data_IF_290404193001
#
_entry.id   IF_290404193001
#
_cell.length_a   1.000
_cell.length_b   1.000
_cell.length_c   1.000
_cell.angle_alpha   90.00
_cell.angle_beta   90.00
_cell.angle_gamma   90.00
#
_symmetry.space_group_name_H-M   'P 1'
#
loop_
_entity.id
_entity.type
_entity.pdbx_description
1 polymer ?
#
# COMPACT_ATOMS: atom_id res chain seq x y z
N UNK A 1 -15.84 84.73 46.98
CA UNK A 1 -14.72 85.77 48.15
C UNK A 1 -13.89 85.81 47.46
N UNK A 2 -12.86 86.86 46.74
CA UNK A 2 -11.59 86.24 47.17
C UNK A 2 -10.83 86.26 45.88
N UNK A 3 -10.78 86.94 44.70
CA UNK A 3 -9.98 87.98 44.37
C UNK A 3 -8.13 87.55 44.11
N UNK A 4 -8.56 88.02 42.95
CA UNK A 4 -7.73 89.29 42.55
C UNK A 4 -6.27 88.64 42.56
N UNK A 5 -4.98 88.97 41.45
CA UNK A 5 -4.39 89.37 40.71
C UNK A 5 -3.43 88.69 39.60
N UNK A 6 -3.83 90.61 38.87
CA UNK A 6 -3.11 90.14 37.23
C UNK A 6 -1.88 90.78 37.45
N UNK A 7 -0.84 90.07 36.90
CA UNK A 7 0.63 90.99 36.83
C UNK A 7 1.21 90.55 35.05
N UNK A 8 0.70 91.92 34.30
CA UNK A 8 1.52 91.67 32.83
C UNK A 8 2.83 91.93 32.90
N UNK A 9 3.98 91.63 32.37
CA UNK A 9 4.97 92.38 32.12
C UNK A 9 5.31 92.01 30.58
N UNK A 10 5.12 93.28 29.73
CA UNK A 10 5.27 93.24 28.61
C UNK A 10 7.33 93.61 28.20
N UNK A 11 7.73 92.92 27.52
CA UNK A 11 9.13 93.50 26.64
C UNK A 11 9.98 91.71 25.98
N UNK A 12 10.48 92.26 24.67
CA UNK A 12 11.26 92.68 24.16
C UNK A 12 11.34 91.45 22.86
N UNK A 13 11.11 92.02 21.59
CA UNK A 13 11.85 91.64 20.22
C UNK A 13 13.24 91.57 20.34
N UNK A 14 13.66 90.68 20.11
CA UNK A 14 15.14 90.09 19.56
C UNK A 14 14.62 88.88 18.29
N UNK A 15 14.62 89.79 17.15
CA UNK A 15 15.08 88.68 16.00
C UNK A 15 16.27 87.90 15.88
N UNK A 16 16.47 86.74 15.27
CA UNK A 16 17.79 86.65 14.96
C UNK A 16 16.68 85.57 13.89
N UNK A 17 17.81 85.79 12.58
CA UNK A 17 17.00 84.76 11.18
C UNK A 17 18.35 84.00 11.67
N UNK A 18 18.30 82.61 11.30
CA UNK A 18 19.37 81.65 11.55
C UNK A 18 18.38 80.36 10.45
N UNK A 19 18.45 80.70 9.57
CA UNK A 19 17.81 79.30 8.06
C UNK A 19 19.42 78.64 7.97
N UNK A 20 20.16 77.40 8.94
CA UNK A 20 20.93 76.69 8.67
C UNK A 20 20.25 75.50 8.13
N UNK A 21 20.69 75.08 7.21
CA UNK A 21 19.85 74.20 6.55
C UNK A 21 20.46 72.91 6.84
N UNK A 22 20.27 72.15 7.49
CA UNK A 22 21.22 71.61 7.98
C UNK A 22 20.74 70.15 7.02
N UNK A 23 21.59 69.85 6.19
CA UNK A 23 21.63 68.63 5.18
C UNK A 23 21.51 67.44 6.19
N UNK A 24 20.74 67.01 6.18
CA UNK A 24 20.42 65.66 6.96
C UNK A 24 21.48 64.66 6.54
N UNK A 25 22.76 64.59 7.28
CA UNK A 25 23.60 63.72 7.19
C UNK A 25 23.32 62.52 6.68
N UNK A 26 22.86 61.85 5.44
CA UNK A 26 22.26 60.65 5.11
C UNK A 26 23.26 59.35 6.22
N UNK A 27 22.00 58.97 6.70
CA UNK A 27 22.64 57.63 7.69
C UNK A 27 23.70 56.92 6.92
N UNK A 28 24.95 56.75 7.57
CA UNK A 28 25.97 54.92 6.96
C UNK A 28 24.68 54.17 6.48
N UNK A 29 25.17 53.73 5.10
CA UNK A 29 24.47 52.57 4.60
C UNK A 29 25.33 51.15 5.25
N UNK A 30 23.88 51.03 5.47
CA UNK A 30 23.73 49.72 5.99
C UNK A 30 24.04 48.48 5.65
N UNK A 31 25.06 47.94 6.34
CA UNK A 31 25.51 46.82 5.60
C UNK A 31 25.32 45.52 5.72
N UNK A 32 25.15 44.91 4.66
CA UNK A 32 24.27 43.58 4.36
C UNK A 32 25.06 42.53 3.73
N UNK A 33 24.63 41.73 3.93
CA UNK A 33 25.28 40.39 3.21
C UNK A 33 24.24 39.82 1.72
N UNK A 34 24.63 39.94 0.50
CA UNK A 34 23.65 39.24 -0.34
C UNK A 34 24.52 37.94 -0.91
N UNK A 35 23.51 36.88 -1.37
CA UNK A 35 23.98 36.18 -2.55
C UNK A 35 23.34 36.29 -3.76
N UNK A 36 24.19 35.57 -4.45
CA UNK A 36 23.30 35.22 -6.05
C UNK A 36 22.84 33.79 -6.48
N UNK A 37 21.42 34.24 -6.42
CA UNK A 37 20.69 33.05 -6.53
C UNK A 37 20.64 32.23 -8.00
N UNK A 38 20.65 31.05 -7.94
CA UNK A 38 20.66 30.48 -9.06
C UNK A 38 19.53 29.44 -9.14
N UNK A 39 19.26 29.39 -10.55
CA UNK A 39 17.98 28.18 -10.75
C UNK A 39 18.20 27.09 -10.14
N UNK A 40 17.67 26.40 -9.49
CA UNK A 40 18.11 24.56 -9.13
C UNK A 40 16.97 23.74 -9.81
N UNK A 41 17.44 22.80 -9.52
CA UNK A 41 16.00 21.67 -9.87
C UNK A 41 16.25 20.78 -8.77
N UNK A 42 14.60 21.11 -7.89
CA UNK A 42 14.42 20.54 -6.61
C UNK A 42 13.57 18.94 -6.80
N UNK A 43 13.58 18.31 -5.94
CA UNK A 43 12.91 17.12 -6.10
C UNK A 43 11.88 16.91 -4.75
N UNK A 44 10.77 16.96 -4.91
CA UNK A 44 9.83 16.49 -3.46
C UNK A 44 10.40 14.60 -3.27
N UNK A 45 10.62 14.88 -2.21
CA UNK A 45 10.43 13.01 -2.13
C UNK A 45 9.65 12.82 -0.97
N UNK A 46 7.98 12.10 -1.12
CA UNK A 46 7.67 11.82 0.14
C UNK A 46 8.23 10.49 0.77
N UNK A 47 7.70 10.21 1.60
CA UNK A 47 8.20 9.23 2.38
C UNK A 47 6.70 8.68 2.75
N UNK A 48 6.57 7.51 2.46
CA UNK A 48 5.17 6.56 3.18
C UNK A 48 5.25 5.19 3.10
N UNK A 49 4.88 5.10 4.76
CA UNK A 49 5.25 3.73 5.47
C UNK A 49 4.22 2.98 4.77
N UNK A 50 4.76 1.38 4.73
CA UNK A 50 4.29 -0.05 4.06
C UNK A 50 4.31 -0.89 4.89
N UNK A 51 4.06 -2.37 4.48
CA UNK A 51 4.64 -3.24 4.69
C UNK A 51 5.06 -3.96 3.74
N UNK A 52 5.82 -5.01 4.29
CA UNK A 52 5.81 -6.47 3.51
C UNK A 52 4.80 -7.68 3.16
N UNK A 53 4.77 -7.80 2.09
CA UNK A 53 3.38 -9.16 1.98
C UNK A 53 4.02 -9.86 1.01
N UNK A 54 3.31 -11.32 1.24
CA UNK A 54 3.71 -12.36 0.46
C UNK A 54 3.00 -11.82 -0.99
N UNK A 55 2.80 -12.03 -2.55
CA UNK A 55 2.45 -11.66 -3.66
C UNK A 55 1.21 -12.61 -3.72
N UNK A 56 0.82 -14.28 -3.25
CA UNK A 56 -0.28 -14.68 -2.64
C UNK A 56 -0.08 -15.10 -1.54
N UNK A 57 -1.83 -14.76 -1.28
CA UNK A 57 -1.98 -15.17 -0.11
C UNK A 57 -2.91 -15.95 -0.15
N UNK A 58 -3.73 -16.92 0.44
CA UNK A 58 -4.66 -17.92 -0.02
C UNK A 58 -5.48 -18.04 1.86
N UNK A 59 -6.94 -17.93 1.78
CA UNK A 59 -7.78 -18.06 2.84
C UNK A 59 -8.19 -19.60 2.89
N UNK A 60 -7.50 -20.18 3.71
CA UNK A 60 -7.75 -21.76 3.62
C UNK A 60 -9.31 -21.99 4.59
N UNK A 61 -10.23 -22.73 3.93
CA UNK A 61 -11.24 -23.58 4.75
C UNK A 61 -12.18 -24.69 4.65
N UNK A 62 -12.25 -25.42 5.77
CA UNK A 62 -13.04 -26.52 5.37
C UNK A 62 -14.17 -26.33 4.40
N UNK A 63 -14.11 -27.71 3.68
CA UNK A 63 -15.43 -27.77 2.30
C UNK A 63 -16.83 -27.99 3.26
N UNK A 64 -16.14 -29.32 4.08
CA UNK A 64 -17.22 -29.82 5.12
C UNK A 64 -17.40 -28.97 6.43
N UNK A 65 -18.51 -28.85 7.30
CA UNK A 65 -19.22 -28.38 8.48
C UNK A 65 -18.46 -29.99 9.45
N UNK A 66 -18.33 -29.03 10.39
CA UNK A 66 -17.41 -30.41 11.63
C UNK A 66 -17.30 -30.08 13.00
N UNK A 67 -16.86 -30.65 14.04
CA UNK A 67 -15.75 -30.41 14.89
C UNK A 67 -14.43 -30.46 14.60
N UNK A 68 -13.41 -30.25 15.10
CA UNK A 68 -12.19 -29.91 14.42
C UNK A 68 -11.50 -30.58 15.92
N UNK A 69 -10.89 -31.95 15.12
CA UNK A 69 -10.79 -32.75 16.39
C UNK A 69 -9.18 -32.95 16.52
N UNK A 70 -8.12 -32.21 15.64
CA UNK A 70 -6.85 -31.87 15.58
C UNK A 70 -6.49 -31.15 14.37
N UNK A 71 -5.52 -30.28 15.08
CA UNK A 71 -4.44 -29.58 14.46
C UNK A 71 -2.80 -29.71 14.45
N UNK A 72 -2.66 -29.33 13.45
CA UNK A 72 -1.02 -29.84 13.32
C UNK A 72 -0.26 -28.92 13.23
N UNK A 73 -0.70 -27.66 12.70
CA UNK A 73 0.35 -26.05 12.79
C UNK A 73 -0.06 -25.00 13.38
N UNK A 74 0.55 -24.13 13.52
CA UNK A 74 0.33 -22.75 14.09
C UNK A 74 1.16 -21.76 13.16
N UNK A 75 0.85 -20.84 13.49
CA UNK A 75 0.92 -19.54 12.77
C UNK A 75 2.31 -19.61 13.20
N UNK A 76 3.45 -19.04 11.92
CA UNK A 76 4.81 -19.39 11.78
C UNK A 76 5.41 -20.40 10.75
N UNK A 77 4.43 -21.55 11.44
CA UNK A 77 4.76 -22.95 10.92
C UNK A 77 4.87 -22.71 9.16
N UNK A 78 5.96 -23.19 8.56
CA UNK A 78 6.12 -23.56 7.36
C UNK A 78 5.67 -24.91 6.75
N UNK A 79 4.64 -24.67 5.78
CA UNK A 79 4.13 -26.03 4.82
C UNK A 79 4.17 -26.26 3.84
N UNK A 80 3.86 -27.66 3.14
CA UNK A 80 4.37 -27.74 2.12
C UNK A 80 2.77 -28.41 1.10
N UNK A 81 2.91 -28.42 0.35
CA UNK A 81 1.66 -28.03 -0.89
C UNK A 81 1.15 -29.78 -0.62
N UNK A 82 -0.14 -29.58 -0.54
CA UNK A 82 -0.80 -31.05 0.13
C UNK A 82 -0.93 -31.33 1.67
N UNK A 83 0.20 -31.00 2.00
CA UNK A 83 -0.16 -30.96 3.75
C UNK A 83 -0.94 -30.95 4.45
N UNK A 84 -1.23 -31.79 5.67
CA UNK A 84 -2.53 -31.61 6.48
C UNK A 84 -2.57 -30.55 7.50
N UNK A 85 -3.06 -29.69 7.41
CA UNK A 85 -3.06 -28.61 8.39
C UNK A 85 -3.90 -28.90 9.98
N UNK A 86 -5.10 -29.36 10.03
CA UNK A 86 -6.11 -30.13 10.62
C UNK A 86 -7.45 -30.57 10.06
N UNK A 87 -8.29 -31.58 10.80
CA UNK A 87 -9.14 -32.29 10.87
C UNK A 87 -10.26 -32.09 11.67
N UNK A 88 -11.14 -32.61 10.72
CA UNK A 88 -12.43 -32.43 11.65
C UNK A 88 -13.01 -33.65 11.86
N UNK A 89 -13.71 -33.93 12.86
CA UNK A 89 -14.21 -35.21 13.35
C UNK A 89 -14.74 -36.24 11.93
N UNK A 90 -14.50 -37.64 11.66
CA UNK A 90 -14.73 -37.79 10.24
C UNK A 90 -15.35 -39.59 10.25
N UNK A 91 -16.00 -39.76 11.86
CA UNK A 91 -16.44 -40.83 12.13
C UNK A 91 -17.81 -41.45 11.08
N UNK A 92 -18.69 -40.48 10.82
CA UNK A 92 -19.85 -40.23 10.50
C UNK A 92 -19.38 -40.39 8.93
N UNK A 93 -18.62 -39.86 8.52
CA UNK A 93 -18.26 -40.04 6.98
C UNK A 93 -16.94 -41.37 6.58
N UNK A 94 -16.42 -41.79 7.62
CA UNK A 94 -16.31 -43.19 7.34
C UNK A 94 -17.19 -44.37 7.04
N UNK A 95 -18.28 -44.27 7.84
CA UNK A 95 -19.56 -44.73 8.35
C UNK A 95 -20.31 -44.52 6.56
N UNK A 96 -20.45 -44.04 6.24
CA UNK A 96 -21.10 -43.53 4.68
C UNK A 96 -20.01 -44.63 3.64
N UNK A 97 -19.17 -44.21 3.97
CA UNK A 97 -18.12 -44.70 2.96
C UNK A 97 -18.07 -46.33 2.72
N UNK A 98 -18.15 -47.17 4.07
CA UNK A 98 -18.51 -48.08 4.19
C UNK A 98 -19.85 -48.97 4.02
N UNK A 99 -20.99 -47.57 4.00
CA UNK A 99 -21.99 -48.19 3.49
C UNK A 99 -22.05 -48.52 2.34
N UNK A 100 -21.60 -47.02 1.08
CA UNK A 100 -21.54 -46.95 0.09
C UNK A 100 -20.78 -47.99 -0.81
N UNK A 101 -19.62 -48.63 0.02
CA UNK A 101 -18.42 -49.55 -0.53
C UNK A 101 -19.77 -51.30 -0.21
N UNK A 102 -20.24 -51.37 0.76
CA UNK A 102 -20.96 -52.47 0.93
C UNK A 102 -22.54 -52.26 -0.19
N UNK A 103 -22.90 -51.22 -0.80
CA UNK A 103 -24.20 -51.26 -1.55
C UNK A 103 -22.83 -51.66 -2.91
N UNK A 104 -21.94 -50.68 -3.05
CA UNK A 104 -21.28 -51.01 -4.54
C UNK A 104 -20.87 -52.87 -4.88
N UNK A 105 -20.53 -53.24 -3.56
CA UNK A 105 -20.02 -54.69 -3.94
C UNK A 105 -21.63 -55.72 -4.23
N UNK A 106 -22.64 -55.31 -3.34
CA UNK A 106 -23.98 -56.19 -3.55
C UNK A 106 -23.92 -55.93 -4.76
N UNK A 107 -24.27 -54.18 -5.81
CA UNK A 107 -24.43 -54.06 -7.59
C UNK A 107 -24.00 -55.00 -8.03
N UNK A 108 -21.99 -54.76 -7.72
CA UNK A 108 -21.39 -55.62 -8.45
C UNK A 108 -21.65 -57.28 -8.82
N UNK A 109 -21.78 -58.09 -7.42
CA UNK A 109 -22.49 -59.46 -7.69
C UNK A 109 -23.99 -59.33 -8.13
N UNK A 110 -24.71 -58.60 -8.39
CA UNK A 110 -25.92 -58.41 -9.06
C UNK A 110 -25.36 -58.22 -10.39
N UNK A 111 -24.46 -57.49 -10.92
CA UNK A 111 -24.06 -57.43 -12.40
C UNK A 111 -23.33 -58.70 -13.14
N UNK A 112 -22.89 -59.07 -12.04
CA UNK A 112 -22.01 -60.52 -12.61
C UNK A 112 -22.80 -61.53 -12.93
N UNK A 113 -23.96 -61.78 -11.96
CA UNK A 113 -25.35 -62.48 -12.15
C UNK A 113 -26.10 -62.29 -13.42
N UNK A 114 -26.57 -61.31 -13.71
CA UNK A 114 -27.28 -60.71 -14.92
C UNK A 114 -25.88 -61.15 -16.00
N UNK A 115 -25.03 -60.58 -15.89
CA UNK A 115 -23.79 -61.00 -16.88
C UNK A 115 -23.99 -61.98 -17.71
N UNK A 116 -24.12 -63.22 -16.02
CA UNK A 116 -23.70 -64.73 -16.87
C UNK A 116 -25.11 -65.06 -17.54
N UNK A 117 -25.96 -64.74 -16.53
CA UNK A 117 -26.98 -64.83 -16.80
C UNK A 117 -27.84 -64.73 -18.84
N UNK A 118 -27.44 -63.48 -18.79
CA UNK A 118 -27.92 -62.94 -20.75
C UNK A 118 -26.44 -63.91 -21.78
N UNK A 119 -25.27 -63.92 -20.97
CA UNK A 119 -24.30 -65.25 -21.87
C UNK A 119 -24.46 -66.50 -21.82
N UNK A 120 -25.52 -66.86 -20.96
CA UNK A 120 -26.41 -68.17 -21.18
C UNK A 120 -27.18 -67.78 -21.75
N UNK A 121 -28.07 -67.20 -21.64
CA UNK A 121 -29.70 -66.98 -22.26
C UNK A 121 -29.20 -66.87 -24.44
N UNK A 122 -27.81 -66.42 -24.36
CA UNK A 122 -27.30 -66.04 -25.95
C UNK A 122 -27.51 -66.50 -26.46
N UNK A 123 -26.53 -67.81 -26.05
CA UNK A 123 -25.82 -69.23 -26.61
C UNK A 123 -27.90 -69.92 -26.58
N UNK A 124 -28.29 -69.96 -25.46
CA UNK A 124 -29.81 -71.06 -25.71
C UNK A 124 -30.64 -70.18 -27.03
N UNK A 125 -30.41 -68.77 -26.92
CA UNK A 125 -31.01 -68.16 -28.33
C UNK A 125 -30.39 -68.91 -29.82
N UNK A 126 -29.53 -68.96 -29.71
CA UNK A 126 -29.18 -69.37 -30.90
C UNK A 126 -29.34 -70.69 -31.43
N UNK A 127 -29.79 -71.83 -30.41
CA UNK A 127 -30.17 -73.00 -30.41
C UNK A 127 -31.76 -73.06 -30.19
N UNK A 128 -32.18 -71.94 -30.70
CA UNK A 128 -33.74 -71.87 -30.18
C UNK A 128 -34.61 -72.34 -28.83
N UNK A 129 -33.88 -72.30 -28.12
CA UNK A 129 -34.14 -73.03 -26.93
C UNK A 129 -34.93 -72.31 -26.20
N UNK A 130 -34.69 -71.10 -25.96
CA UNK A 130 -35.32 -69.71 -25.25
C UNK A 130 -36.18 -69.17 -26.66
N UNK A 131 -37.30 -68.26 -25.92
CA UNK A 131 -38.05 -66.89 -27.31
C UNK A 131 -37.11 -65.35 -27.09
N UNK A 132 -37.30 -65.21 -28.28
CA UNK A 132 -36.84 -63.75 -28.01
C UNK A 132 -37.03 -62.71 -27.49
N UNK A 133 -38.22 -62.87 -26.63
CA UNK A 133 -38.92 -62.44 -25.74
C UNK A 133 -37.78 -62.29 -24.22
N UNK A 134 -37.90 -63.29 -23.93
CA UNK A 134 -36.96 -63.56 -22.85
C UNK A 134 -35.03 -63.43 -22.88
N UNK A 135 -34.89 -63.63 -23.90
CA UNK A 135 -33.11 -62.92 -24.60
C UNK A 135 -33.31 -61.64 -24.35
N UNK A 136 -34.84 -60.66 -25.04
CA UNK A 136 -34.59 -59.23 -24.65
C UNK A 136 -35.20 -59.29 -23.18
N UNK A 137 -36.01 -59.74 -22.55
CA UNK A 137 -35.89 -59.81 -21.14
C UNK A 137 -34.43 -59.34 -20.26
N UNK A 138 -33.76 -60.54 -20.39
CA UNK A 138 -32.34 -61.12 -20.14
C UNK A 138 -31.21 -59.70 -20.41
N UNK A 139 -31.26 -59.45 -21.83
CA UNK A 139 -30.40 -58.07 -22.05
C UNK A 139 -30.89 -56.80 -21.55
N UNK A 140 -32.16 -56.59 -21.17
CA UNK A 140 -33.20 -55.21 -20.37
C UNK A 140 -32.19 -55.80 -18.58
N UNK A 141 -32.45 -56.94 -18.05
CA UNK A 141 -31.98 -57.17 -17.34
C UNK A 141 -30.13 -56.63 -16.62
N UNK A 142 -29.86 -57.12 -17.84
CA UNK A 142 -28.46 -57.04 -17.99
C UNK A 142 -27.93 -55.37 -17.66
N UNK A 143 -28.67 -54.47 -18.34
CA UNK A 143 -28.64 -52.86 -18.84
C UNK A 143 -28.63 -52.43 -17.91
N UNK A 144 -29.84 -52.90 -16.86
CA UNK A 144 -30.45 -52.48 -15.43
C UNK A 144 -29.35 -52.77 -14.61
N UNK A 145 -28.84 -53.83 -14.35
CA UNK A 145 -28.23 -53.71 -13.60
C UNK A 145 -26.49 -53.19 -13.82
N UNK A 146 -25.86 -52.94 -14.96
CA UNK A 146 -25.36 -52.05 -15.28
C UNK A 146 -25.42 -50.66 -14.64
N UNK A 147 -26.62 -50.23 -15.07
CA UNK A 147 -26.64 -48.98 -14.66
C UNK A 147 -26.69 -48.59 -13.32
N UNK A 148 -27.42 -49.98 -12.11
CA UNK A 148 -27.34 -50.26 -10.67
C UNK A 148 -26.10 -49.92 -10.10
N UNK A 149 -24.64 -50.18 -10.70
CA UNK A 149 -23.67 -50.75 -10.72
C UNK A 149 -22.84 -49.55 -11.19
N UNK A 150 -23.03 -48.81 -11.65
CA UNK A 150 -22.63 -46.94 -12.37
C UNK A 150 -23.35 -46.11 -11.20
N UNK A 151 -24.26 -46.57 -10.63
CA UNK A 151 -25.18 -45.79 -9.67
C UNK A 151 -24.18 -45.73 -8.31
N UNK A 152 -24.02 -46.77 -8.00
CA UNK A 152 -23.11 -47.18 -6.80
C UNK A 152 -22.01 -46.66 -6.41
N UNK A 153 -21.20 -47.41 -7.95
CA UNK A 153 -19.77 -46.52 -8.06
C UNK A 153 -20.01 -45.06 -7.67
N UNK A 154 -20.92 -44.41 -8.68
CA UNK A 154 -20.69 -42.44 -7.64
C UNK A 154 -21.42 -42.36 -6.59
N UNK A 155 -22.11 -42.84 -6.35
CA UNK A 155 -22.59 -42.82 -4.67
C UNK A 155 -21.26 -43.27 -3.77
N UNK A 156 -20.36 -44.18 -4.25
CA UNK A 156 -19.34 -44.33 -3.37
C UNK A 156 -18.01 -43.19 -3.62
N UNK A 157 -17.54 -42.62 -4.83
CA UNK A 157 -16.81 -41.79 -5.12
C UNK A 157 -17.21 -40.59 -4.50
N UNK A 158 -18.92 -40.01 -4.39
CA UNK A 158 -19.50 -38.95 -3.15
C UNK A 158 -18.94 -39.54 -1.95
N UNK A 159 -18.79 -40.04 -1.26
CA UNK A 159 -18.65 -40.44 0.03
C UNK A 159 -17.11 -40.34 0.45
N UNK A 160 -16.37 -40.97 -0.92
CA UNK A 160 -14.66 -40.75 -0.58
C UNK A 160 -14.39 -39.51 -0.85
N UNK A 161 -15.16 -38.03 -1.94
CA UNK A 161 -15.41 -36.97 -1.62
C UNK A 161 -15.09 -36.72 -0.52
N UNK A 162 -16.15 -36.52 0.14
CA UNK A 162 -16.96 -35.92 1.53
C UNK A 162 -16.08 -36.80 2.63
N UNK A 163 -15.31 -37.50 2.41
CA UNK A 163 -14.65 -38.21 3.59
C UNK A 163 -13.23 -36.57 3.36
N UNK A 164 -12.98 -37.16 2.50
CA UNK A 164 -11.67 -35.98 2.08
C UNK A 164 -11.64 -34.75 2.60
N UNK A 165 -13.18 -33.90 2.51
CA UNK A 165 -13.18 -32.83 2.83
C UNK A 165 -13.31 -32.78 4.33
N UNK A 166 -13.22 -33.52 5.57
CA UNK A 166 -12.62 -33.19 6.84
C UNK A 166 -11.15 -33.17 6.89
N UNK A 167 -10.36 -33.05 6.00
CA UNK A 167 -8.85 -32.72 6.33
C UNK A 167 -8.98 -31.60 5.47
N UNK A 168 -8.24 -30.21 6.42
CA UNK A 168 -7.78 -29.53 5.45
C UNK A 168 -5.86 -30.02 5.49
N UNK A 169 -6.17 -29.52 3.51
CA UNK A 169 -4.38 -29.28 3.28
C UNK A 169 -4.20 -28.06 2.84
N UNK A 170 -2.72 -27.61 3.45
CA UNK A 170 -2.12 -26.69 1.99
C UNK A 170 -2.16 -26.51 0.62
N UNK A 171 -2.76 -25.53 -0.03
CA UNK A 171 -2.71 -25.69 -1.39
C UNK A 171 -1.39 -25.08 -2.57
N UNK A 172 -0.52 -24.76 -1.31
CA UNK A 172 0.68 -24.56 -1.92
C UNK A 172 1.78 -24.17 -0.50
N UNK A 173 2.91 -24.21 -1.25
CA UNK A 173 3.86 -23.91 0.26
C UNK A 173 3.91 -23.09 0.34
N UNK A 174 4.25 -22.65 1.96
CA UNK A 174 4.07 -21.16 2.34
C UNK A 174 4.44 -21.20 3.73
N UNK A 175 4.00 -20.10 4.70
CA UNK A 175 4.03 -19.98 5.93
C UNK A 175 2.59 -19.13 6.27
N UNK A 176 2.05 -20.32 7.73
CA UNK A 176 0.69 -20.01 8.48
C UNK A 176 0.95 -18.40 8.50
N UNK A 177 0.26 -17.50 8.47
CA UNK A 177 0.05 -16.19 8.98
C UNK A 177 -0.89 -15.76 9.95
N UNK A 178 -1.85 -15.91 9.79
CA UNK A 178 -3.09 -16.36 10.58
C UNK A 178 -3.92 -17.48 10.98
N UNK A 179 -4.61 -17.79 11.97
CA UNK A 179 -5.07 -18.85 12.67
C UNK A 179 -6.67 -18.36 13.39
N UNK A 180 -7.76 -19.04 12.68
CA UNK A 180 -8.53 -18.38 14.11
C UNK A 180 -9.87 -20.09 13.95
N UNK A 181 -9.07 -21.13 14.03
CA UNK A 181 -9.44 -22.31 14.75
C UNK A 181 -8.83 -22.85 15.94
N UNK A 182 -9.61 -23.63 16.83
CA UNK A 182 -8.89 -24.05 17.75
C UNK A 182 -9.69 -25.51 17.79
N UNK A 183 -9.02 -26.49 18.70
CA UNK A 183 -9.60 -28.21 18.93
C UNK A 183 -10.67 -28.39 19.88
N UNK A 184 -11.64 -28.82 19.01
CA UNK A 184 -13.16 -29.03 19.89
C UNK A 184 -14.05 -27.46 19.44
N UNK A 185 -13.97 -26.59 18.84
CA UNK A 185 -14.39 -25.70 18.04
C UNK A 185 -15.07 -26.56 16.90
N UNK A 186 -16.45 -26.06 17.09
CA UNK A 186 -17.45 -26.57 15.46
C UNK A 186 -17.26 -25.26 14.80
N UNK A 187 -17.12 -26.23 12.96
CA UNK A 187 -16.43 -25.09 12.37
C UNK A 187 -17.50 -25.11 11.07
N UNK A 188 -18.07 -23.88 10.31
CA UNK A 188 -19.03 -24.19 8.92
C UNK A 188 -18.01 -24.22 7.61
N UNK A 189 -18.74 -24.94 6.59
CA UNK A 189 -18.35 -24.88 5.41
C UNK A 189 -18.15 -23.05 5.10
N UNK A 190 -16.61 -23.29 4.14
CA UNK A 190 -16.36 -22.32 3.90
C UNK A 190 -15.70 -21.02 5.07
N UNK A 191 -15.99 -21.21 5.69
CA UNK A 191 -15.50 -20.55 6.49
C UNK A 191 -14.01 -20.50 7.51
N UNK A 192 -13.58 -19.34 6.57
CA UNK A 192 -11.52 -19.23 6.69
C UNK A 192 -11.11 -19.93 8.24
N UNK A 193 -10.18 -20.47 8.58
CA UNK A 193 -9.63 -21.07 9.49
C UNK A 193 -7.89 -20.67 9.78
N UNK A 194 -7.81 -20.89 8.51
CA UNK A 194 -6.02 -20.14 8.38
C UNK A 194 -5.55 -19.57 7.06
N UNK A 195 -4.86 -18.40 7.03
CA UNK A 195 -4.38 -17.71 6.14
C UNK A 195 -2.78 -18.35 5.53
N UNK A 196 -2.93 -18.55 4.89
CA UNK A 196 -1.66 -19.25 4.16
C UNK A 196 -0.87 -18.10 3.21
N UNK A 197 0.31 -17.64 4.04
CA UNK A 197 1.35 -16.47 2.58
C UNK A 197 2.05 -18.04 1.69
N UNK A 198 1.98 -17.82 0.74
CA UNK A 198 2.58 -18.33 -0.46
C UNK A 198 4.23 -18.08 -0.38
N UNK A 199 5.19 -19.16 -0.76
CA UNK A 199 7.07 -19.21 -0.61
C UNK A 199 6.84 -18.21 -2.40
N UNK A 200 7.67 -17.43 -2.48
CA UNK A 200 8.07 -16.75 -3.64
C UNK A 200 8.22 -15.53 -2.98
N UNK A 201 7.71 -14.76 -4.27
CA UNK A 201 8.17 -13.22 -4.70
C UNK A 201 7.03 -12.36 -3.62
N UNK A 202 7.89 -11.42 -2.80
CA UNK A 202 7.33 -10.45 -1.95
C UNK A 202 6.64 -9.09 -2.71
N UNK A 203 6.12 -8.46 -1.87
CA UNK A 203 5.33 -6.79 -2.33
C UNK A 203 5.56 -5.74 -1.16
N UNK A 204 5.94 -5.03 -1.64
CA UNK A 204 5.67 -3.98 -0.57
C UNK A 204 4.43 -3.45 -0.86
N UNK A 205 3.60 -2.97 0.13
CA UNK A 205 2.11 -2.90 0.24
C UNK A 205 2.93 -1.34 0.70
N UNK A 206 1.80 -0.15 0.12
CA UNK A 206 1.43 1.00 0.86
C UNK A 206 0.13 1.52 -0.19
N UNK A 207 -0.04 2.17 0.89
CA UNK A 207 -1.62 3.60 1.33
C UNK A 207 -0.81 4.68 0.96
N UNK A 208 -0.99 5.27 -0.14
CA UNK A 208 -0.51 6.16 -1.04
C UNK A 208 -1.64 7.67 -1.08
N UNK A 209 -1.54 8.79 -0.46
CA UNK A 209 -2.18 9.53 -1.01
C UNK A 209 -2.53 10.16 -2.23
N UNK A 210 -3.88 10.12 -3.13
CA UNK A 210 -4.65 10.37 -4.40
C UNK A 210 -3.40 11.58 -4.58
N UNK A 211 -2.71 12.60 -4.03
CA UNK A 211 -2.35 13.63 -4.43
C UNK A 211 -0.86 13.16 -4.82
N UNK A 212 -0.13 12.45 -4.15
CA UNK A 212 1.15 12.01 -4.63
C UNK A 212 1.37 10.62 -6.03
N UNK A 213 -0.05 10.12 -6.17
CA UNK A 213 -0.22 9.28 -7.19
C UNK A 213 -0.26 9.74 -8.76
N UNK A 214 -0.17 11.18 -8.42
CA UNK A 214 -0.44 11.45 -10.36
C UNK A 214 0.85 11.54 -11.03
N UNK A 215 1.99 10.71 -10.96
CA UNK A 215 2.87 10.41 -11.29
C UNK A 215 3.67 9.13 -11.31
N UNK A 216 2.83 8.44 -10.44
CA UNK A 216 3.46 6.90 -10.66
C UNK A 216 2.18 5.80 -11.13
N UNK A 217 2.89 5.00 -11.74
CA UNK A 217 2.13 3.49 -12.78
C UNK A 217 2.98 2.54 -13.13
N UNK A 218 2.16 1.84 -12.86
CA UNK A 218 2.32 0.51 -13.03
C UNK A 218 3.58 0.19 -14.04
N UNK A 219 4.56 -0.31 -13.40
CA UNK A 219 6.03 -0.38 -14.30
C UNK A 219 7.46 0.65 -13.90
N UNK A 220 6.42 1.88 -12.82
CA UNK A 220 7.70 2.64 -12.42
C UNK A 220 8.46 2.07 -11.07
N UNK A 221 9.48 2.32 -11.56
CA UNK A 221 10.50 2.20 -10.10
C UNK A 221 10.56 2.98 -9.15
N UNK A 222 10.54 2.40 -7.79
CA UNK A 222 10.07 3.25 -6.53
C UNK A 222 11.57 2.58 -5.44
N UNK A 223 12.22 3.23 -4.62
CA UNK A 223 13.01 3.12 -3.45
C UNK A 223 12.44 2.83 -2.30
N UNK A 224 12.50 1.46 -2.05
CA UNK A 224 11.66 1.22 -0.47
C UNK A 224 13.52 0.50 0.18
N UNK A 225 13.00 1.10 1.18
CA UNK A 225 13.96 0.82 2.80
C UNK A 225 13.03 0.24 3.55
N UNK A 226 13.58 -0.39 4.60
CA UNK A 226 13.03 -0.81 5.84
C UNK A 226 13.61 -0.34 6.79
N UNK A 227 12.46 -0.22 7.63
CA UNK A 227 12.27 1.06 9.16
C UNK A 227 13.31 0.89 9.72
N UNK A 228 13.33 -0.49 9.95
CA UNK A 228 13.96 -1.64 11.03
C UNK A 228 15.98 -1.26 10.72
N UNK A 229 16.29 -0.95 9.88
CA UNK A 229 17.67 -0.93 9.54
C UNK A 229 17.60 0.19 8.56
N UNK A 230 19.08 1.12 8.93
CA UNK A 230 19.52 2.12 8.04
C UNK A 230 20.78 1.45 6.75
N UNK A 231 19.98 0.46 6.00
CA UNK A 231 20.13 0.12 4.76
C UNK A 231 20.03 1.02 3.25
N UNK A 232 20.87 0.96 2.36
CA UNK A 232 20.65 1.45 0.99
C UNK A 232 18.99 1.14 0.44
N UNK A 233 18.80 2.17 0.20
CA UNK A 233 17.51 1.92 -0.67
C UNK A 233 17.08 0.74 -1.74
N UNK A 234 16.27 -0.25 -2.03
CA UNK A 234 16.06 -1.52 -2.99
C UNK A 234 14.85 -0.62 -3.83
N UNK A 235 15.59 -0.96 -4.97
CA UNK A 235 14.61 -0.25 -6.15
C UNK A 235 13.32 -1.58 -6.16
N UNK A 236 12.29 -1.36 -5.85
CA UNK A 236 11.35 -2.18 -6.56
C UNK A 236 10.01 -1.73 -7.34
N UNK A 237 9.37 -2.32 -7.93
CA UNK A 237 8.84 -2.31 -9.22
C UNK A 237 7.54 -2.22 -8.88
N UNK A 238 6.88 -1.17 -9.09
CA UNK A 238 5.49 -0.64 -9.03
C UNK A 238 4.68 -1.74 -9.85
N UNK A 239 4.09 -2.60 -9.28
CA UNK A 239 3.11 -3.73 -10.75
C UNK A 239 1.72 -3.49 -10.31
N UNK A 240 0.87 -3.16 -9.39
CA UNK A 240 -0.42 -2.34 -8.93
C UNK A 240 -0.48 -1.22 -8.11
N UNK A 241 -1.20 -0.01 -9.22
CA UNK A 241 -2.25 0.75 -8.39
C UNK A 241 -3.73 0.72 -8.42
N UNK A 242 -3.92 0.10 -7.47
CA UNK A 242 -6.05 0.12 -7.13
C UNK A 242 -6.24 0.88 -8.06
N UNK A 243 -7.54 0.70 -8.42
CA UNK A 243 -8.52 1.78 -9.69
C UNK A 243 -9.78 2.60 -8.08
N UNK A 244 -9.28 2.45 -7.18
CA UNK A 244 -10.58 2.36 -6.23
C UNK A 244 -9.29 3.26 -4.56
N UNK A 245 -10.21 4.14 -4.84
CA UNK A 245 -9.92 5.34 -3.68
C UNK A 245 -10.41 4.67 -2.31
N UNK A 246 -9.93 4.53 -0.68
CA UNK A 246 -10.38 4.59 -0.10
C UNK A 246 -10.72 5.78 0.55
N UNK A 247 -12.44 6.10 0.56
CA UNK A 247 -12.76 6.85 0.40
C UNK A 247 -12.71 7.64 1.95
N UNK A 248 -12.12 7.06 3.22
CA UNK A 248 -12.42 7.14 4.37
C UNK A 248 -10.70 7.69 5.05
N UNK A 249 -9.63 7.51 4.37
CA UNK A 249 -8.36 7.78 3.96
C UNK A 249 -7.86 8.55 3.20
N UNK A 250 -8.54 8.54 2.13
CA UNK A 250 -8.10 8.94 1.25
C UNK A 250 -6.57 9.03 0.25
N UNK A 251 -6.59 7.26 0.48
CA UNK A 251 -5.74 6.94 0.11
C UNK A 251 -5.90 5.37 -1.03
N UNK A 252 -4.95 5.21 -1.85
CA UNK A 252 -4.83 4.16 -2.87
C UNK A 252 -3.99 3.14 -2.51
N UNK A 253 -3.96 2.57 -3.20
CA UNK A 253 -3.22 1.40 -2.46
C UNK A 253 -2.34 0.41 -3.80
N UNK A 254 -0.53 0.93 -3.41
CA UNK A 254 -0.11 0.45 -4.55
C UNK A 254 0.94 -1.07 -4.02
N UNK A 255 1.03 -1.67 -4.59
CA UNK A 255 1.81 -2.74 -4.79
C UNK A 255 3.62 -2.78 -5.65
N UNK A 256 4.11 -2.45 -5.00
CA UNK A 256 5.39 -2.46 -5.47
C UNK A 256 6.44 -4.09 -5.46
N UNK A 257 6.41 -4.49 -6.19
CA UNK A 257 7.87 -6.07 -6.44
C UNK A 257 8.69 -5.97 -6.08
N UNK A 258 9.14 -6.52 -4.74
CA UNK A 258 10.92 -6.77 -4.82
C UNK A 258 11.52 -7.43 -5.36
N UNK A 259 12.93 -6.84 -5.08
CA UNK A 259 13.56 -7.99 -6.06
C UNK A 259 13.50 -9.19 -5.12
N UNK A 260 13.70 -10.57 -6.18
CA UNK A 260 13.84 -11.58 -5.80
C UNK A 260 14.79 -12.17 -4.57
N UNK A 261 15.82 -11.56 -4.60
CA UNK A 261 16.78 -11.89 -3.68
C UNK A 261 16.59 -11.21 -2.55
N UNK A 262 15.43 -10.39 -2.26
CA UNK A 262 14.95 -10.19 -0.82
C UNK A 262 14.01 -10.89 0.07
N UNK A 263 14.57 -11.26 1.16
CA UNK A 263 14.29 -11.89 1.74
C UNK A 263 13.55 -11.43 3.31
N UNK A 264 13.16 -9.91 2.75
CA UNK A 264 12.57 -8.92 4.08
C UNK A 264 11.48 -10.18 4.48
N UNK A 265 11.45 -9.74 6.08
CA UNK A 265 10.27 -10.53 6.91
C UNK A 265 8.68 -10.40 6.52
N UNK A 266 7.63 -10.75 5.89
CA UNK A 266 6.64 -10.48 6.03
C UNK A 266 5.85 -10.00 7.08
N UNK A 267 5.53 -8.72 6.70
CA UNK A 267 4.61 -7.97 7.82
C UNK A 267 5.87 -6.74 8.28
N UNK A 268 6.87 -6.98 7.78
CA UNK A 268 7.76 -5.85 8.41
C UNK A 268 7.94 -4.69 7.87
N UNK A 269 7.90 -3.89 8.54
CA UNK A 269 7.49 -2.39 7.82
C UNK A 269 8.32 -1.69 6.94
N UNK A 270 7.94 -1.34 5.72
CA UNK A 270 9.23 -0.46 4.76
C UNK A 270 9.02 1.06 4.90
N UNK A 271 10.18 1.68 3.85
CA UNK A 271 9.18 3.11 3.77
C UNK A 271 9.17 3.04 1.99
N UNK A 272 8.36 3.88 1.61
CA UNK A 272 8.72 3.96 0.22
C UNK A 272 9.11 5.44 0.02
N UNK A 273 9.54 5.59 -1.00
CA UNK A 273 10.72 6.57 -1.39
C UNK A 273 9.69 7.19 -3.23
N UNK A 274 8.94 7.69 -2.69
CA UNK A 274 8.08 9.01 -3.79
C UNK A 274 8.20 9.97 -4.46
N UNK A 275 8.66 10.12 -5.54
CA UNK A 275 9.92 11.26 -5.91
C UNK A 275 8.86 11.89 -7.10
N UNK A 276 8.48 13.26 -6.68
CA UNK A 276 7.51 14.26 -7.78
C UNK A 276 8.68 14.61 -8.87
N UNK A 277 7.93 14.57 -9.86
CA UNK A 277 8.99 15.10 -10.98
C UNK A 277 9.73 16.62 -10.41
N UNK A 278 11.03 16.56 -10.99
CA UNK A 278 11.78 17.28 -10.85
C UNK A 278 11.11 18.69 -11.13
N UNK A 279 11.32 20.18 -10.04
CA UNK A 279 10.80 21.38 -10.02
C UNK A 279 11.86 22.81 -10.15
N UNK A 280 11.60 23.52 -10.91
CA UNK A 280 12.55 24.74 -11.03
C UNK A 280 12.47 25.34 -9.75
N UNK A 281 13.45 26.13 -8.66
CA UNK A 281 13.15 26.70 -7.67
C UNK A 281 14.65 26.87 -7.61
N UNK A 282 14.44 28.12 -6.50
CA UNK A 282 15.56 28.81 -5.49
C UNK A 282 15.64 28.45 -4.13
N UNK A 283 16.92 28.23 -4.16
CA UNK A 283 17.24 27.58 -2.09
C UNK A 283 17.73 29.04 -1.91
N UNK A 284 16.97 29.30 -0.59
CA UNK A 284 17.26 30.42 0.20
C UNK A 284 17.36 29.87 1.46
N UNK A 285 18.50 30.68 2.16
CA UNK A 285 18.79 30.47 3.80
C UNK A 285 17.02 31.20 4.33
N UNK A 286 16.65 31.04 5.09
CA UNK A 286 15.19 31.15 5.81
C UNK A 286 15.64 33.23 6.21
N UNK A 287 16.71 33.14 6.52
CA UNK A 287 17.12 34.27 6.51
C UNK A 287 16.78 35.46 5.95
N UNK A 288 16.65 35.17 4.81
CA UNK A 288 16.72 36.30 3.15
C UNK A 288 14.83 36.13 3.26
N UNK A 289 14.02 35.86 3.56
CA UNK A 289 12.68 35.72 3.72
C UNK A 289 12.10 37.11 4.46
N UNK A 290 11.18 38.11 3.89
CA UNK A 290 10.86 39.16 4.84
C UNK A 290 9.75 39.15 4.16
N UNK A 291 8.34 40.06 5.09
CA UNK A 291 7.03 39.81 4.92
C UNK A 291 6.82 41.58 4.61
N UNK A 292 6.34 41.59 3.38
CA UNK A 292 5.63 43.01 3.08
C UNK A 292 4.38 42.69 2.70
N UNK A 293 3.13 43.57 3.55
CA UNK A 293 1.74 43.53 3.48
C UNK A 293 1.32 42.17 3.49
N UNK A 294 1.92 41.59 4.66
CA UNK A 294 1.88 40.05 5.05
C UNK A 294 2.16 39.09 4.09
N UNK A 295 2.57 39.54 2.89
CA UNK A 295 3.51 38.30 1.60
C UNK A 295 4.61 38.09 1.95
N UNK A 296 5.51 36.78 1.88
CA UNK A 296 6.39 36.27 1.50
C UNK A 296 7.29 37.35 0.70
N UNK A 297 8.01 37.69 0.81
CA UNK A 297 9.05 38.57 -0.09
C UNK A 297 10.72 38.39 0.28
N UNK A 298 11.41 39.21 -0.49
CA UNK A 298 12.74 38.94 -0.24
C UNK A 298 13.74 40.53 -0.56
N UNK A 299 14.70 40.51 -0.35
CA UNK A 299 15.02 42.21 -0.28
C UNK A 299 16.20 41.96 -2.15
N UNK A 300 16.37 42.05 -2.75
CA UNK A 300 16.59 41.86 -4.14
C UNK A 300 18.16 43.43 -4.23
N UNK A 301 19.01 43.29 -4.16
CA UNK A 301 20.18 43.70 -4.30
C UNK A 301 20.41 44.03 -5.57
N UNK A 302 20.50 46.00 -6.22
CA UNK A 302 20.81 46.28 -7.44
C UNK A 302 22.21 46.44 -7.24
N UNK A 303 23.28 45.44 -7.69
CA UNK A 303 24.69 46.46 -7.57
C UNK A 303 25.11 47.21 -7.85
N UNK A 304 24.46 47.56 -9.20
CA UNK A 304 24.88 48.81 -10.01
C UNK A 304 24.74 49.89 -8.79
N UNK A 305 23.76 50.38 -8.18
CA UNK A 305 23.67 51.28 -7.66
C UNK A 305 23.70 50.99 -5.96
N UNK A 306 23.68 49.84 -5.67
CA UNK A 306 23.80 49.78 -4.30
C UNK A 306 22.02 50.16 -3.56
N UNK A 307 21.72 49.60 -3.99
CA UNK A 307 20.23 50.05 -3.78
C UNK A 307 19.13 48.51 -3.21
N UNK A 308 18.14 48.73 -2.16
CA UNK A 308 17.53 46.96 -2.38
C UNK A 308 15.98 47.61 -2.83
N UNK A 309 15.84 46.77 -3.30
CA UNK A 309 14.11 46.43 -3.59
C UNK A 309 13.19 45.36 -3.04
N UNK A 310 12.63 45.81 -2.25
CA UNK A 310 11.67 44.64 -2.07
C UNK A 310 10.73 43.80 -2.95
N UNK A 311 10.86 42.39 -3.15
CA UNK A 311 10.06 41.76 -3.99
C UNK A 311 9.24 40.41 -3.51
N UNK A 312 7.76 40.36 -3.73
CA UNK A 312 7.27 39.59 -3.27
C UNK A 312 7.54 38.10 -3.77
N UNK A 313 7.97 36.99 -3.06
CA UNK A 313 7.88 35.55 -4.01
C UNK A 313 6.89 34.69 -3.24
N UNK A 314 6.60 33.50 -4.01
CA UNK A 314 5.69 32.29 -3.94
C UNK A 314 6.74 31.28 -3.36
N UNK A 315 6.38 30.84 -1.79
CA UNK A 315 7.40 30.06 -1.18
C UNK A 315 6.92 28.61 -1.51
N UNK A 316 7.19 27.63 -2.00
CA UNK A 316 6.92 26.13 -2.71
C UNK A 316 6.74 25.57 -0.70
N UNK A 317 7.92 25.39 -0.44
CA UNK A 317 8.49 24.50 0.76
C UNK A 317 9.56 25.50 2.09
N UNK A 318 8.84 25.17 3.36
CA UNK A 318 9.95 25.98 4.02
C UNK A 318 11.23 24.12 4.79
N UNK A 319 12.17 24.66 4.73
CA UNK A 319 13.26 23.33 5.19
C UNK A 319 13.60 23.99 6.57
N UNK A 320 14.31 22.88 7.05
CA UNK A 320 15.36 23.17 8.44
C UNK A 320 16.02 24.36 8.19
N UNK A 321 16.79 24.21 7.02
CA UNK A 321 18.16 24.78 6.76
C UNK A 321 17.89 25.51 5.32
N UNK A 322 16.79 25.87 4.68
CA UNK A 322 16.56 26.43 3.51
C UNK A 322 15.24 26.61 2.87
N UNK A 323 14.75 27.74 2.09
CA UNK A 323 13.56 28.20 1.69
C UNK A 323 13.60 27.74 0.26
N UNK A 324 12.51 27.13 -0.56
CA UNK A 324 12.53 26.60 -1.57
C UNK A 324 11.64 28.43 -2.26
N UNK A 325 11.99 28.64 -3.01
CA UNK A 325 10.84 30.32 -3.47
C UNK A 325 10.50 29.50 -5.51
N UNK A 326 9.51 29.21 -5.58
CA UNK A 326 9.45 29.11 -7.43
C UNK A 326 9.00 30.12 -8.35
N UNK A 327 8.35 31.33 -7.66
CA UNK A 327 8.36 32.74 -8.17
C UNK A 327 8.72 34.05 -7.89
N UNK A 328 8.97 34.90 -8.61
CA UNK A 328 9.08 36.05 -8.27
C UNK A 328 10.79 36.69 -8.20
N UNK A 329 11.50 35.82 -8.74
CA UNK A 329 12.98 35.76 -8.90
C UNK A 329 13.45 35.49 -10.35
N UNK A 330 14.36 36.10 -10.56
CA UNK A 330 15.04 35.79 -11.71
C UNK A 330 16.49 35.24 -11.99
N UNK A 331 17.15 33.82 -12.42
CA UNK A 331 18.18 33.49 -12.37
C UNK A 331 19.33 35.01 -12.31
N UNK A 332 20.63 34.77 -11.42
CA UNK A 332 21.22 35.48 -10.95
C UNK A 332 20.73 36.99 -10.38
N UNK A 333 19.98 36.99 -9.75
CA UNK A 333 19.30 37.90 -8.99
C UNK A 333 20.39 37.96 -7.43
N UNK A 334 20.89 39.27 -6.73
CA UNK A 334 21.56 39.22 -5.76
C UNK A 334 19.73 39.45 -5.10
N UNK A 335 20.22 38.45 -3.67
CA UNK A 335 19.06 38.56 -2.64
C UNK A 335 19.55 38.89 -1.23
N UNK A 336 19.70 39.90 -0.41
CA UNK A 336 20.18 39.95 0.49
C UNK A 336 19.54 38.55 2.08
N UNK A 337 20.95 38.13 1.89
CA UNK A 337 20.42 36.89 3.38
C UNK A 337 20.63 37.35 4.82
N UNK A 338 21.47 38.73 4.97
CA UNK A 338 21.75 39.14 6.18
C UNK A 338 21.73 40.67 6.17
N UNK A 339 21.21 41.03 7.26
CA UNK A 339 21.17 42.85 7.45
C UNK A 339 19.65 43.02 7.10
N UNK A 340 18.51 42.47 6.41
CA UNK A 340 17.55 42.82 5.81
C UNK A 340 16.40 43.17 6.81
N UNK A 341 16.19 43.34 8.09
CA UNK A 341 15.36 43.66 9.02
C UNK A 341 14.48 45.02 8.72
N UNK A 342 15.35 45.82 8.56
CA UNK A 342 15.10 47.43 8.73
C UNK A 342 15.56 47.95 7.40
N UNK A 343 15.31 47.05 6.83
CA UNK A 343 15.74 48.01 5.24
C UNK A 343 14.46 48.29 4.96
N UNK A 344 14.32 49.26 4.09
CA UNK A 344 13.51 49.95 3.69
C UNK A 344 13.30 50.07 1.83
N UNK A 345 12.40 50.17 0.87
CA UNK A 345 12.20 50.30 -0.14
C UNK A 345 13.18 51.45 -1.22
N UNK A 346 13.80 51.32 -1.98
CA UNK A 346 14.68 51.92 -2.30
C UNK A 346 16.04 52.87 -1.43
N UNK A 347 16.56 51.86 -0.20
CA UNK A 347 17.94 52.48 0.14
C UNK A 347 18.71 51.76 -0.12
N UNK A 348 19.83 52.74 -0.23
CA UNK A 348 20.92 52.52 -0.36
C UNK A 348 21.70 51.93 0.87
N UNK A 349 22.41 50.48 0.46
CA UNK A 349 23.07 49.48 1.38
C UNK A 349 24.82 49.52 1.09
N UNK A 350 25.66 49.04 2.12
CA UNK A 350 26.92 48.90 1.99
C UNK A 350 27.10 46.97 1.74
N UNK A 351 27.16 46.65 0.44
CA UNK A 351 27.10 44.99 0.59
C UNK A 351 28.29 44.81 0.79
N UNK A 352 29.10 43.50 1.72
CA UNK A 352 29.58 43.02 2.53
C UNK A 352 30.18 41.76 1.39
N UNK A 353 31.44 41.49 0.74
CA UNK A 353 31.63 40.78 0.04
C UNK A 353 32.55 39.70 0.92
N UNK A 354 31.94 38.33 0.94
CA UNK A 354 32.56 36.77 1.49
C UNK A 354 33.54 36.47 0.47
#
# INVERSE_FOLDING_TARGET
MQRVSIIVFSFGCIGLAGCDGQKQASAPPQPVRAIQVQQVRYQNVAHISGEVAARFQADLAFRAEGRVIARMVDVGSQVRKGEVLARLDDEEKKADVAVAQATLSSARSTLRLKQSTFSRDQKLLTTHAISQAEWDQAREDLSSAQAGWNSAQSSLNTANDALTYTELKADADGVIVSRQLEVGQVVASAQTVFTLAHDGSRDAIFDVPEALLVSEQPGDDIDVSLLSTVSSPLTARVREVAPLLDETRGTVRLKATLPAAVQWPLGAPVIGHFSRKYEKGFLLPPEALTSIQGKPAVWVLDKQKNVVTPQAVTVSRYRSHDVIVTTGLTPGAWVVTEGGKFLIKDQRVSPEQK
#
